data_IF_857264102540
#
_entry.id   IF_857264102540
#
_cell.length_a   1.000
_cell.length_b   1.000
_cell.length_c   1.000
_cell.angle_alpha   90.00
_cell.angle_beta   90.00
_cell.angle_gamma   90.00
#
_symmetry.space_group_name_H-M   'P 1'
#
loop_
_entity.id
_entity.type
_entity.pdbx_description
1 polymer ?
#
# COMPACT_ATOMS: atom_id res chain seq x y z
N UNK A 1 -14.15 -11.94 34.23
CA UNK A 1 -14.19 -10.48 34.91
C UNK A 1 -15.08 -9.49 34.34
N UNK A 2 -16.04 -9.18 35.12
CA UNK A 2 -16.71 -7.81 34.49
C UNK A 2 -16.11 -6.60 35.14
N UNK A 3 -15.38 -5.37 34.45
CA UNK A 3 -14.60 -4.24 35.25
C UNK A 3 -15.98 -3.24 35.03
N UNK A 4 -16.48 -2.66 36.07
CA UNK A 4 -17.72 -1.77 36.16
C UNK A 4 -16.44 -0.45 36.78
N UNK A 5 -17.77 0.48 37.35
CA UNK A 5 -16.96 1.60 38.10
C UNK A 5 -16.59 0.94 39.75
N UNK A 6 -15.79 1.20 40.11
CA UNK A 6 -15.05 0.50 41.33
C UNK A 6 -15.14 1.96 42.36
N UNK A 7 -14.69 1.86 44.00
CA UNK A 7 -14.34 2.30 44.32
C UNK A 7 -13.39 1.99 45.65
N UNK A 8 -12.11 2.67 46.10
CA UNK A 8 -11.14 1.80 47.05
C UNK A 8 -11.56 2.27 48.22
N UNK A 9 -10.79 1.59 48.93
CA UNK A 9 -11.11 1.78 50.73
C UNK A 9 -10.70 3.10 51.19
N UNK A 10 -10.73 4.03 50.35
CA UNK A 10 -10.45 5.74 50.96
C UNK A 10 -11.21 6.47 50.34
N UNK A 11 -11.91 5.50 49.57
CA UNK A 11 -13.01 6.29 48.56
C UNK A 11 -12.94 6.94 47.78
N UNK A 12 -12.50 6.81 47.50
CA UNK A 12 -12.11 7.62 45.43
C UNK A 12 -12.84 6.73 44.68
N UNK A 13 -13.64 7.41 43.86
CA UNK A 13 -14.24 6.49 42.35
C UNK A 13 -13.38 6.23 41.27
N UNK A 14 -13.10 5.57 40.44
CA UNK A 14 -12.17 5.34 39.19
C UNK A 14 -13.86 5.40 38.70
N UNK A 15 -12.45 6.01 37.13
CA UNK A 15 -13.78 6.21 36.19
C UNK A 15 -13.59 4.94 35.42
N UNK A 16 -14.57 4.17 34.64
CA UNK A 16 -14.70 3.00 33.48
C UNK A 16 -12.72 2.87 32.88
N UNK A 17 -12.61 3.77 32.16
CA UNK A 17 -10.94 3.80 31.85
C UNK A 17 -10.38 3.43 33.03
N UNK A 18 -9.95 4.06 34.02
CA UNK A 18 -8.93 4.39 35.07
C UNK A 18 -9.49 2.76 35.66
N UNK A 19 -10.49 2.41 35.99
CA UNK A 19 -10.87 0.70 36.50
C UNK A 19 -10.42 0.08 35.66
N UNK A 20 -10.58 -0.20 34.40
CA UNK A 20 -9.84 -0.68 33.37
C UNK A 20 -8.03 -1.02 33.42
N UNK A 21 -7.56 -0.02 33.12
CA UNK A 21 -6.05 0.70 33.45
C UNK A 21 -5.65 -0.38 34.65
N UNK A 22 -6.28 -0.15 35.76
CA UNK A 22 -5.75 -0.87 36.89
C UNK A 22 -5.85 -2.38 36.55
N UNK A 23 -7.01 -2.78 36.28
CA UNK A 23 -6.80 -4.44 35.73
C UNK A 23 -5.54 -4.76 34.84
N UNK A 24 -5.58 -4.12 33.79
CA UNK A 24 -4.82 -4.28 32.52
C UNK A 24 -3.37 -4.22 33.38
N UNK A 25 -2.80 -3.56 33.78
CA UNK A 25 -1.65 -3.25 34.58
C UNK A 25 -1.33 -4.62 34.67
N UNK A 26 -1.90 -5.51 35.73
CA UNK A 26 -1.49 -6.53 36.70
C UNK A 26 -1.71 -7.95 35.84
N UNK A 27 -2.97 -7.95 34.59
CA UNK A 27 -3.10 -8.83 33.79
C UNK A 27 -1.80 -9.24 33.09
N UNK A 28 -1.93 -10.53 32.97
CA UNK A 28 -0.94 -11.24 32.22
C UNK A 28 -1.39 -12.32 31.42
N UNK A 29 -2.96 -12.48 30.84
CA UNK A 29 -3.60 -12.87 30.05
C UNK A 29 -4.71 -11.91 29.62
N UNK A 30 -5.05 -12.44 28.06
CA UNK A 30 -5.84 -11.60 26.91
C UNK A 30 -7.30 -11.04 27.56
N UNK A 31 -7.58 -9.53 27.68
CA UNK A 31 -9.05 -9.24 28.11
C UNK A 31 -9.57 -8.57 27.06
N UNK A 32 -11.24 -9.41 27.26
CA UNK A 32 -12.01 -9.11 26.28
C UNK A 32 -13.07 -8.55 26.99
N UNK A 33 -13.60 -7.59 26.03
CA UNK A 33 -14.92 -6.81 26.54
C UNK A 33 -16.13 -7.09 25.45
N UNK A 34 -17.20 -6.12 26.22
CA UNK A 34 -18.76 -5.91 25.06
C UNK A 34 -18.97 -4.56 24.65
N UNK A 35 -18.02 -3.73 24.95
CA UNK A 35 -18.06 -2.34 24.76
C UNK A 35 -16.57 -1.82 24.46
N UNK A 36 -17.22 -0.81 22.81
CA UNK A 36 -16.22 -0.27 22.19
C UNK A 36 -15.33 0.70 23.07
N UNK A 37 -15.98 1.57 23.97
CA UNK A 37 -14.75 2.43 24.91
C UNK A 37 -13.41 1.58 25.75
N UNK A 38 -13.22 0.96 25.99
CA UNK A 38 -12.58 -0.20 26.46
C UNK A 38 -11.24 -0.48 25.76
N UNK A 39 -11.28 -0.30 23.93
CA UNK A 39 -10.48 -0.79 23.44
C UNK A 39 -9.08 0.15 23.48
N UNK A 40 -9.49 1.22 23.52
CA UNK A 40 -8.17 2.35 23.74
C UNK A 40 -7.30 2.28 25.28
N UNK A 41 -7.91 1.45 26.04
CA UNK A 41 -7.45 1.03 27.48
C UNK A 41 -6.44 -0.23 27.98
N UNK A 42 -6.51 -1.01 26.68
CA UNK A 42 -5.33 -2.34 26.58
C UNK A 42 -6.55 -3.40 26.70
N UNK A 43 -7.55 -3.07 26.29
CA UNK A 43 -8.65 -4.64 25.51
C UNK A 43 -8.30 -4.93 24.68
N UNK A 44 -8.13 -6.16 24.14
CA UNK A 44 -8.18 -7.22 23.10
C UNK A 44 -9.06 -6.74 22.09
N UNK A 45 -10.36 -6.91 22.10
CA UNK A 45 -11.85 -6.72 21.66
C UNK A 45 -13.08 -7.66 21.85
N UNK A 46 -13.31 -7.93 20.99
CA UNK A 46 -14.72 -9.20 21.26
C UNK A 46 -16.11 -8.94 20.34
N UNK A 47 -16.82 -9.00 20.53
CA UNK A 47 -18.13 -8.69 20.00
C UNK A 47 -18.98 -7.61 20.66
N UNK A 48 -18.26 -6.47 20.17
CA UNK A 48 -18.31 -5.30 20.77
C UNK A 48 -19.64 -4.58 20.78
N UNK A 49 -20.83 -3.75 21.41
CA UNK A 49 -21.77 -2.95 21.31
C UNK A 49 -20.98 -1.29 21.08
N UNK A 50 -21.24 -1.22 19.91
CA UNK A 50 -20.72 -0.15 19.49
C UNK A 50 -21.87 1.67 19.29
N UNK A 51 -21.18 2.21 19.87
CA UNK A 51 -21.69 3.38 20.03
C UNK A 51 -22.33 4.45 18.75
N UNK A 52 -21.53 3.51 17.41
CA UNK A 52 -21.31 4.41 16.25
C UNK A 52 -22.42 3.73 15.15
N UNK A 53 -22.71 1.98 15.56
CA UNK A 53 -23.18 1.17 14.68
C UNK A 53 -24.59 1.26 15.46
N UNK A 54 -24.81 1.25 16.41
CA UNK A 54 -26.04 1.74 17.39
C UNK A 54 -26.71 3.32 17.14
N UNK A 55 -26.26 4.08 16.81
CA UNK A 55 -26.21 5.62 15.80
C UNK A 55 -27.01 5.08 14.76
N UNK A 56 -26.23 4.60 14.09
CA UNK A 56 -26.45 4.18 12.33
C UNK A 56 -27.94 3.53 12.10
N UNK A 57 -27.79 2.79 12.96
CA UNK A 57 -28.97 1.71 13.10
C UNK A 57 -30.01 2.69 13.78
N UNK A 58 -30.24 3.31 14.69
CA UNK A 58 -31.09 4.33 15.10
C UNK A 58 -31.12 5.54 13.73
N UNK A 59 -30.44 6.14 13.68
CA UNK A 59 -30.84 6.74 12.46
C UNK A 59 -31.31 6.56 11.12
N UNK A 60 -30.93 5.50 10.56
CA UNK A 60 -32.06 4.80 9.56
C UNK A 60 -32.90 4.57 9.98
N UNK A 61 -33.79 3.96 11.35
CA UNK A 61 -35.26 4.37 11.44
C UNK A 61 -35.69 5.61 11.94
N UNK A 62 -35.01 6.60 12.26
CA UNK A 62 -35.41 8.10 12.52
C UNK A 62 -36.04 8.15 10.99
N UNK A 63 -35.01 8.31 10.19
CA UNK A 63 -35.00 8.80 8.67
C UNK A 63 -36.45 7.77 8.14
N UNK A 64 -36.19 6.75 8.09
CA UNK A 64 -37.48 6.24 7.75
C UNK A 64 -38.77 6.47 7.69
N UNK A 65 -38.82 7.34 9.93
CA UNK A 65 -40.28 7.77 9.72
C UNK A 65 -40.41 9.03 9.25
N UNK A 66 -39.15 10.13 8.98
CA UNK A 66 -39.53 11.84 8.55
C UNK A 66 -39.41 10.96 7.29
N UNK A 67 -39.26 10.32 6.43
CA UNK A 67 -40.20 9.83 4.93
C UNK A 67 -41.04 9.41 5.24
N UNK A 68 -41.82 9.39 5.65
CA UNK A 68 -43.44 9.02 6.48
C UNK A 68 -43.91 7.46 6.14
N UNK A 69 -42.89 6.36 6.58
CA UNK A 69 -43.03 5.24 6.88
C UNK A 69 -43.35 5.27 8.34
N UNK A 70 -44.92 4.25 8.33
CA UNK A 70 -45.60 4.50 9.75
C UNK A 70 -44.79 3.84 10.87
N UNK A 71 -44.56 4.30 11.97
CA UNK A 71 -43.98 3.62 13.32
C UNK A 71 -44.38 2.04 13.15
N UNK A 72 -45.60 1.49 12.79
CA UNK A 72 -45.77 0.56 12.94
C UNK A 72 -45.32 -0.67 11.93
N UNK A 73 -44.87 0.26 10.72
CA UNK A 73 -43.88 -0.42 9.81
C UNK A 73 -42.61 -0.75 9.95
N UNK A 74 -41.96 -0.03 11.23
CA UNK A 74 -40.70 -0.45 11.43
C UNK A 74 -40.39 -1.84 11.85
N UNK A 75 -39.55 -2.89 11.69
CA UNK A 75 -39.09 -3.87 12.57
C UNK A 75 -38.49 -3.34 13.56
N UNK A 76 -38.86 -4.12 14.85
CA UNK A 76 -37.90 -4.63 16.10
C UNK A 76 -36.93 -4.96 15.31
N UNK A 77 -35.91 -4.25 16.22
CA UNK A 77 -34.59 -4.89 15.80
C UNK A 77 -34.27 -5.56 16.42
N UNK A 78 -34.56 -6.91 16.08
CA UNK A 78 -33.89 -8.09 16.98
C UNK A 78 -32.52 -8.39 17.11
N UNK A 79 -31.87 -8.74 16.26
CA UNK A 79 -30.51 -9.02 16.24
C UNK A 79 -29.27 -7.39 16.25
N UNK A 80 -28.85 -7.07 17.71
CA UNK A 80 -27.82 -6.17 18.06
C UNK A 80 -26.97 -5.54 16.88
N UNK A 81 -26.69 -4.44 16.72
CA UNK A 81 -25.82 -4.33 15.37
C UNK A 81 -24.61 -4.48 16.03
N UNK A 82 -23.99 -5.23 17.40
CA UNK A 82 -22.85 -5.81 17.31
C UNK A 82 -21.52 -5.45 16.40
N UNK A 83 -20.29 -5.34 16.47
CA UNK A 83 -19.32 -5.32 15.90
C UNK A 83 -18.21 -6.37 16.28
N UNK A 84 -17.78 -7.15 15.76
CA UNK A 84 -16.35 -7.84 15.99
C UNK A 84 -15.45 -6.69 16.16
N UNK A 85 -14.76 -6.09 16.90
CA UNK A 85 -13.37 -5.00 16.96
C UNK A 85 -12.36 -5.36 17.81
N UNK A 86 -11.17 -5.34 17.14
CA UNK A 86 -9.93 -5.76 17.76
C UNK A 86 -8.52 -4.88 17.64
N UNK A 87 -7.94 -4.65 18.85
CA UNK A 87 -7.19 -4.64 18.70
C UNK A 87 -5.96 -4.58 18.22
N UNK A 88 -5.40 -4.06 17.47
CA UNK A 88 -4.05 -4.78 16.76
C UNK A 88 -2.77 -5.03 17.79
N UNK A 89 -2.58 -3.40 18.86
CA UNK A 89 -1.38 -4.05 19.63
C UNK A 89 -1.71 -5.07 20.45
N UNK A 90 -2.75 -5.06 21.02
CA UNK A 90 -3.26 -6.42 22.33
C UNK A 90 -3.27 -7.72 21.33
N UNK A 91 -3.41 -8.01 20.23
CA UNK A 91 -3.54 -8.70 19.39
C UNK A 91 -2.63 -9.08 19.39
N UNK A 92 -1.02 -8.37 18.58
CA UNK A 92 -0.04 -9.17 18.77
C UNK A 92 0.98 -9.18 20.19
N UNK A 93 0.65 -8.43 21.09
CA UNK A 93 1.55 -8.74 22.48
C UNK A 93 0.57 -9.79 23.08
N UNK A 94 -0.60 -10.63 22.44
CA UNK A 94 -0.57 -11.83 22.94
C UNK A 94 -0.42 -13.01 21.74
N UNK A 95 -0.18 -13.08 20.86
CA UNK A 95 0.25 -13.47 19.90
C UNK A 95 -1.24 -14.01 19.28
N UNK A 96 -2.36 -13.29 18.90
CA UNK A 96 -4.03 -13.71 19.22
C UNK A 96 -3.80 -13.30 17.09
N UNK A 97 -4.22 -14.48 16.50
CA UNK A 97 -5.21 -14.35 15.08
C UNK A 97 -6.10 -14.54 15.15
N UNK A 98 -6.98 -13.54 15.02
CA UNK A 98 -8.16 -13.34 15.05
C UNK A 98 -9.16 -14.05 13.82
N UNK A 99 -8.27 -13.70 12.99
CA UNK A 99 -8.74 -13.65 11.37
C UNK A 99 -9.02 -15.07 11.04
N UNK A 100 -8.63 -16.07 11.69
CA UNK A 100 -8.72 -17.26 11.61
C UNK A 100 -9.73 -17.73 11.86
N UNK A 101 -10.72 -16.88 12.94
CA UNK A 101 -12.02 -17.59 13.34
C UNK A 101 -13.28 -16.65 12.66
N UNK A 102 -12.81 -15.83 12.86
CA UNK A 102 -14.26 -14.76 12.83
C UNK A 102 -13.73 -14.17 11.21
N UNK A 103 -14.94 -13.87 10.42
CA UNK A 103 -14.77 -13.11 9.23
C UNK A 103 -15.07 -11.75 9.30
N UNK A 104 -14.36 -11.09 8.54
CA UNK A 104 -13.97 -10.36 8.17
C UNK A 104 -14.13 -8.88 9.85
N UNK A 105 -13.49 -9.57 11.05
CA UNK A 105 -13.10 -8.57 12.22
C UNK A 105 -12.65 -7.09 11.61
N UNK A 106 -13.09 -5.96 12.32
CA UNK A 106 -12.49 -5.27 12.39
C UNK A 106 -10.66 -4.72 13.18
N UNK A 107 -10.29 -4.51 12.67
CA UNK A 107 -8.84 -4.11 13.45
C UNK A 107 -8.53 -2.89 13.38
N UNK A 108 -8.48 -2.35 14.69
CA UNK A 108 -8.28 -0.72 15.03
C UNK A 108 -6.47 -1.36 15.23
N UNK A 109 -5.87 0.42 15.05
CA UNK A 109 -4.68 0.77 15.24
C UNK A 109 -3.94 -0.52 14.48
N UNK A 110 -4.33 -1.17 13.49
CA UNK A 110 -3.33 -1.69 12.98
C UNK A 110 -2.50 -0.69 11.99
N UNK A 111 -0.55 -1.06 12.06
CA UNK A 111 0.18 0.10 11.15
C UNK A 111 -0.73 0.29 10.05
N UNK A 112 -0.44 1.41 9.20
CA UNK A 112 -0.95 1.48 7.49
C UNK A 112 0.46 1.16 7.31
N UNK A 113 0.18 -0.39 6.41
CA UNK A 113 1.54 -0.77 5.60
C UNK A 113 1.34 0.52 4.19
N UNK A 114 2.51 1.34 4.38
CA UNK A 114 2.89 2.14 3.30
C UNK A 114 3.03 1.83 1.61
N UNK A 115 3.23 0.45 1.90
CA UNK A 115 2.78 -0.82 0.42
C UNK A 115 1.51 -1.16 0.44
N UNK A 116 0.40 -1.55 1.45
CA UNK A 116 -0.75 -1.78 0.71
C UNK A 116 -1.38 -0.30 0.46
N UNK A 117 -1.26 1.02 1.06
CA UNK A 117 -2.14 1.87 0.99
C UNK A 117 -1.57 2.71 -0.46
N UNK A 118 -0.35 2.48 -0.80
CA UNK A 118 0.32 3.09 -1.91
C UNK A 118 0.64 2.05 -2.92
N UNK A 119 0.14 0.49 -2.83
CA UNK A 119 0.45 -0.71 -3.98
C UNK A 119 0.24 -0.01 -5.40
N UNK A 120 -0.08 0.82 -6.01
CA UNK A 120 -0.42 0.65 -7.72
C UNK A 120 0.87 2.45 -7.73
N UNK A 121 1.52 2.85 -6.73
CA UNK A 121 2.56 3.81 -6.77
C UNK A 121 3.65 2.99 -6.74
N UNK A 122 4.17 1.67 -5.93
CA UNK A 122 5.34 0.97 -6.35
C UNK A 122 5.53 0.30 -7.33
N UNK A 123 3.81 -0.65 -7.65
CA UNK A 123 4.07 -0.68 -9.24
C UNK A 123 4.77 0.05 -10.38
N UNK A 124 4.09 1.32 -10.28
CA UNK A 124 4.03 2.37 -11.48
C UNK A 124 5.44 2.68 -11.65
N UNK A 125 6.57 2.70 -10.03
CA UNK A 125 8.10 3.38 -10.19
C UNK A 125 8.77 2.17 -10.56
N UNK A 126 8.60 0.47 -10.28
CA UNK A 126 9.17 -0.40 -10.85
C UNK A 126 8.67 -0.41 -12.22
N UNK A 127 7.88 0.03 -12.84
CA UNK A 127 7.81 -0.14 -14.10
C UNK A 127 8.36 1.03 -14.99
N UNK A 128 8.57 2.29 -14.21
CA UNK A 128 9.22 3.67 -14.84
C UNK A 128 10.92 2.82 -14.64
N UNK A 129 10.93 2.72 -13.62
CA UNK A 129 12.90 2.35 -13.78
C UNK A 129 12.36 1.10 -14.77
N UNK A 130 12.38 0.41 -14.92
CA UNK A 130 12.50 -0.94 -15.71
C UNK A 130 12.59 -0.23 -17.38
N UNK A 131 11.77 1.00 -17.55
CA UNK A 131 11.47 1.56 -18.94
C UNK A 131 12.79 1.75 -19.34
N UNK A 132 13.05 3.13 -18.52
CA UNK A 132 14.49 3.40 -17.80
C UNK A 132 15.82 2.86 -18.15
N UNK A 133 15.77 1.72 -17.44
CA UNK A 133 17.01 0.81 -17.58
C UNK A 133 17.06 0.13 -19.15
N UNK A 134 15.56 -0.20 -19.65
CA UNK A 134 15.84 -0.62 -21.25
C UNK A 134 16.54 0.26 -22.35
N UNK A 135 15.78 1.22 -21.99
CA UNK A 135 16.46 2.39 -22.44
C UNK A 135 17.56 2.57 -22.96
N UNK A 136 18.39 3.46 -21.49
CA UNK A 136 19.65 3.00 -21.85
C UNK A 136 20.61 1.98 -22.55
N UNK A 137 19.86 0.86 -21.86
CA UNK A 137 20.53 -0.17 -22.73
C UNK A 137 20.84 0.39 -24.00
N UNK A 138 19.62 0.22 -24.85
CA UNK A 138 19.32 0.65 -25.98
C UNK A 138 20.18 1.91 -26.39
N UNK A 139 19.96 2.44 -26.30
CA UNK A 139 21.04 3.38 -26.54
C UNK A 139 22.51 3.28 -26.45
N UNK A 140 22.96 2.71 -25.65
CA UNK A 140 24.57 2.16 -25.06
C UNK A 140 24.77 1.54 -26.08
N UNK A 141 24.09 0.29 -26.57
CA UNK A 141 24.21 -0.45 -27.58
C UNK A 141 24.24 0.32 -28.98
N UNK A 142 23.14 1.29 -29.78
CA UNK A 142 23.60 2.14 -30.76
C UNK A 142 24.71 2.69 -30.71
N UNK A 143 24.89 3.57 -29.48
CA UNK A 143 26.39 3.99 -29.79
C UNK A 143 27.53 3.96 -29.75
N UNK A 144 27.35 2.35 -29.51
CA UNK A 144 29.00 1.63 -29.32
C UNK A 144 28.59 0.81 -31.30
N UNK A 145 27.61 0.31 -31.55
CA UNK A 145 27.06 -0.07 -33.15
C UNK A 145 27.57 1.39 -33.70
N UNK A 146 27.49 2.37 -33.59
CA UNK A 146 27.86 3.81 -34.18
C UNK A 146 29.24 4.22 -34.62
N UNK A 147 29.93 3.91 -33.37
CA UNK A 147 31.47 3.85 -33.45
C UNK A 147 32.05 2.81 -33.87
N UNK A 148 31.36 1.39 -33.71
CA UNK A 148 31.87 0.66 -34.89
C UNK A 148 32.05 0.64 -36.52
N UNK A 149 30.81 1.36 -36.97
CA UNK A 149 31.04 1.46 -37.85
C UNK A 149 31.34 2.48 -38.25
N UNK A 150 31.47 3.72 -37.48
CA UNK A 150 32.46 4.65 -37.81
C UNK A 150 34.52 4.23 -38.08
N UNK A 151 34.56 3.38 -37.29
CA UNK A 151 35.82 2.76 -37.07
C UNK A 151 36.10 2.31 -38.73
N UNK A 152 34.94 1.36 -38.84
CA UNK A 152 35.13 0.44 -40.04
C UNK A 152 35.09 1.36 -40.97
N UNK A 153 34.44 2.78 -41.58
CA UNK A 153 34.78 3.17 -42.56
C UNK A 153 35.86 4.12 -42.58
N UNK A 154 36.07 4.30 -41.36
CA UNK A 154 37.31 5.36 -41.76
C UNK A 154 38.69 4.40 -42.06
N UNK A 155 38.71 2.95 -41.72
CA UNK A 155 39.88 1.97 -41.99
C UNK A 155 40.06 1.81 -43.05
N UNK A 156 38.12 1.97 -43.79
CA UNK A 156 38.01 2.03 -45.15
C UNK A 156 38.55 2.60 -46.32
N UNK A 157 38.40 4.09 -45.70
CA UNK A 157 38.58 5.43 -46.52
C UNK A 157 40.53 5.04 -46.52
N UNK A 158 41.33 5.34 -45.49
CA UNK A 158 42.47 5.05 -45.36
C UNK A 158 43.39 3.83 -46.34
N UNK A 159 42.66 2.56 -45.93
CA UNK A 159 43.07 1.90 -46.80
C UNK A 159 42.60 2.15 -48.49
N UNK A 160 41.67 2.71 -48.96
CA UNK A 160 41.73 3.23 -50.42
C UNK A 160 42.51 4.11 -50.55
N UNK A 161 42.56 5.04 -49.77
CA UNK A 161 43.54 6.65 -49.65
C UNK A 161 45.33 5.23 -49.96
N UNK A 162 45.62 4.71 -49.85
CA UNK A 162 46.79 4.21 -49.33
C UNK A 162 47.16 3.31 -50.69
N UNK A 163 45.82 2.80 -50.68
CA UNK A 163 46.23 1.70 -52.50
C UNK A 163 46.55 2.92 -53.55
N UNK A 164 45.78 3.58 -53.49
CA UNK A 164 45.50 5.03 -54.65
C UNK A 164 46.93 5.42 -54.84
N UNK A 165 47.49 5.67 -53.18
CA UNK A 165 49.00 6.30 -53.41
C UNK A 165 50.40 5.60 -53.49
N UNK A 166 50.37 4.47 -53.54
CA UNK A 166 50.92 3.01 -54.10
C UNK A 166 50.92 2.59 -55.36
N UNK A 167 50.17 3.11 -55.62
CA UNK A 167 49.71 3.12 -57.28
C UNK A 167 50.67 3.93 -58.40
N UNK A 168 51.77 3.48 -59.04
CA UNK A 168 52.91 4.60 -59.63
C UNK A 168 52.43 4.35 -61.25
N UNK A 169 50.91 4.87 -61.41
CA UNK A 169 50.30 5.18 -62.71
C UNK A 169 49.19 6.43 -62.10
N UNK A 170 49.27 7.54 -62.52
CA UNK A 170 48.23 8.01 -62.59
C UNK A 170 46.38 7.68 -62.67
N UNK A 171 45.91 7.78 -61.71
CA UNK A 171 44.84 7.20 -62.20
C UNK A 171 43.32 8.26 -61.94
N UNK A 172 42.73 8.44 -62.65
CA UNK A 172 41.41 9.52 -63.21
C UNK A 172 40.18 8.68 -63.20
N UNK A 173 39.52 9.07 -62.34
CA UNK A 173 38.19 9.06 -62.24
C UNK A 173 37.25 9.58 -62.12
N UNK A 174 35.95 8.56 -63.54
CA UNK A 174 35.03 9.81 -63.52
C UNK A 174 33.28 9.23 -63.37
N UNK A 175 32.49 10.38 -63.18
CA UNK A 175 31.35 10.35 -62.60
C UNK A 175 30.58 9.47 -64.27
N UNK A 176 29.13 9.07 -63.80
CA UNK A 176 28.52 8.29 -64.79
C UNK A 176 28.21 9.19 -66.41
N UNK A 177 28.40 10.69 -66.32
CA UNK A 177 28.00 11.66 -67.04
C UNK A 177 29.49 11.89 -67.59
N UNK A 178 30.38 11.04 -67.50
CA UNK A 178 31.61 11.74 -67.89
C UNK A 178 32.98 12.62 -67.44
N UNK A 179 32.47 13.17 -66.68
CA UNK A 179 33.08 14.10 -65.64
C UNK A 179 34.39 13.60 -64.56
N UNK A 180 35.09 14.42 -64.69
CA UNK A 180 36.58 13.94 -64.06
C UNK A 180 36.59 14.24 -62.13
N UNK A 181 36.33 13.40 -61.57
CA UNK A 181 35.99 13.49 -60.03
C UNK A 181 37.04 13.91 -59.18
N UNK A 182 38.66 13.29 -60.19
CA UNK A 182 40.21 13.54 -59.52
C UNK A 182 41.13 12.50 -59.75
N UNK A 183 42.41 12.72 -59.60
CA UNK A 183 43.16 11.90 -59.85
C UNK A 183 44.11 11.60 -58.52
#
# INVERSE_FOLDING_TARGET
LFVLLFKDTTGKYFTYKQSFEEVRKVSQVPIYGLWDFYLNSGMVGGLLTSAIAQGDTVSKMALDVLNGKDIKDIPVVEKSPNLYIFNYDELKRFNLNVSKYIDNPIIINEPSSIYKEHKNFFIITILTISLLTIIVVVLKANIQRREKLERELSNRIEFDKVLLDTIPNAIYYKNVDGHFLGC
#
